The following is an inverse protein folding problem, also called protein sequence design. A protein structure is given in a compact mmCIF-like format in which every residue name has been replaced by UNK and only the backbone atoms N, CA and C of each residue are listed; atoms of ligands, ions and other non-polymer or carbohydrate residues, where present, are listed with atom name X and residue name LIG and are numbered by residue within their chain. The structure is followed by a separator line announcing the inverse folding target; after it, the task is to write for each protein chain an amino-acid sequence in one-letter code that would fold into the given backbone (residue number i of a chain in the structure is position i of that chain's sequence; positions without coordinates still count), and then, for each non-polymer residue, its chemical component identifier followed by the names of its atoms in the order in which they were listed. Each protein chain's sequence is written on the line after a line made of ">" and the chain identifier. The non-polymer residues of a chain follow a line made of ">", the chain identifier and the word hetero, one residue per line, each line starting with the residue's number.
data_IF_696719788449
#
_entry.id   IF_696719788449
#
_cell.length_a   1.000
_cell.length_b   1.000
_cell.length_c   1.000
_cell.angle_alpha   90.00
_cell.angle_beta   90.00
_cell.angle_gamma   90.00
#
_symmetry.space_group_name_H-M   'P 1'
#
loop_
_entity.id
_entity.type
_entity.pdbx_description
1 polymer ?
#
# COMPACT_ATOMS: atom_id res chain seq x y z
N UNK A 1 -10.16 27.37 -12.35
CA UNK A 1 -9.44 27.10 -11.19
C UNK A 1 -8.31 26.97 -11.69
N UNK A 2 -7.10 27.65 -10.84
CA UNK A 2 -5.96 27.12 -10.99
C UNK A 2 -5.33 26.26 -10.24
N UNK A 3 -4.14 26.15 -10.37
CA UNK A 3 -3.22 24.77 -9.52
C UNK A 3 -2.88 25.21 -8.07
N UNK A 4 -2.63 25.16 -6.99
CA UNK A 4 -1.74 25.88 -5.98
C UNK A 4 -0.74 24.72 -5.23
N UNK A 5 0.03 25.62 -4.68
CA UNK A 5 0.95 24.72 -4.00
C UNK A 5 0.31 24.61 -2.77
N UNK A 6 1.28 22.94 -2.45
CA UNK A 6 0.54 22.60 -1.26
C UNK A 6 1.41 22.86 -0.09
N UNK A 7 0.45 23.50 0.72
CA UNK A 7 1.15 23.71 1.88
C UNK A 7 1.93 22.80 3.32
N UNK A 8 3.16 23.43 4.07
CA UNK A 8 3.86 22.34 4.39
C UNK A 8 2.76 21.98 6.26
N UNK A 9 3.58 20.77 6.64
CA UNK A 9 1.73 20.77 7.97
C UNK A 9 1.91 21.48 9.13
N UNK A 10 2.70 22.87 8.96
CA UNK A 10 2.28 23.66 9.98
C UNK A 10 1.28 24.94 9.44
N UNK A 11 1.11 25.19 8.18
CA UNK A 11 0.19 25.46 7.18
C UNK A 11 1.08 27.37 6.69
N UNK A 12 2.44 27.42 7.02
CA UNK A 12 2.58 28.55 7.22
C UNK A 12 3.71 28.74 5.97
N UNK A 13 4.30 27.46 5.87
CA UNK A 13 5.17 27.33 4.62
C UNK A 13 4.64 26.81 2.94
N UNK A 14 5.75 26.11 2.13
CA UNK A 14 5.05 24.97 1.29
C UNK A 14 6.06 23.56 1.72
N UNK A 15 5.27 22.75 1.77
CA UNK A 15 6.02 21.43 1.04
C UNK A 15 6.82 21.23 0.00
N UNK A 16 8.21 20.37 0.80
CA UNK A 16 9.38 20.74 -0.06
C UNK A 16 10.05 19.25 -0.26
N UNK A 17 11.01 19.50 -1.42
CA UNK A 17 11.77 18.01 -1.08
C UNK A 17 11.03 16.88 -1.35
N UNK A 18 9.70 17.36 -2.18
CA UNK A 18 9.21 15.81 -2.65
C UNK A 18 9.58 15.38 -4.25
N UNK A 19 9.78 13.99 -3.93
CA UNK A 19 10.31 13.31 -5.09
C UNK A 19 9.23 12.01 -5.81
N UNK A 20 8.19 12.18 -5.44
CA UNK A 20 6.95 11.25 -5.82
C UNK A 20 5.92 11.76 -5.16
N UNK A 21 5.13 11.99 -6.21
CA UNK A 21 3.32 12.02 -5.45
C UNK A 21 2.36 10.60 -6.02
N UNK A 22 1.34 10.19 -5.41
CA UNK A 22 0.14 9.54 -5.60
C UNK A 22 -0.77 10.16 -5.04
N UNK A 23 -2.07 10.38 -6.13
CA UNK A 23 -3.17 10.24 -5.89
C UNK A 23 -4.13 9.41 -5.69
N UNK A 24 -5.03 9.30 -4.22
CA UNK A 24 -6.25 7.96 -4.40
C UNK A 24 -7.26 8.78 -4.68
N UNK A 25 -8.50 8.36 -4.22
CA UNK A 25 -9.97 8.48 -4.62
C UNK A 25 -10.30 10.13 -4.05
N UNK A 26 -9.79 10.32 -2.38
CA UNK A 26 -9.91 11.97 -1.93
C UNK A 26 -9.08 11.67 -1.30
N UNK A 27 -7.77 11.35 -0.98
CA UNK A 27 -6.70 11.71 -0.45
C UNK A 27 -5.15 11.72 -1.37
N UNK A 28 -4.26 11.93 -0.79
CA UNK A 28 -2.88 12.32 -1.42
C UNK A 28 -1.90 11.97 -0.90
N UNK A 29 -0.93 11.33 -1.18
CA UNK A 29 0.67 10.78 -0.51
C UNK A 29 1.53 11.55 -1.19
N UNK A 30 3.08 12.16 -0.33
CA UNK A 30 3.83 12.50 -1.23
C UNK A 30 5.00 11.98 -0.60
N UNK A 31 5.86 11.37 -1.00
CA UNK A 31 7.14 10.86 -1.30
C UNK A 31 8.32 11.65 -0.77
N UNK A 32 8.63 12.19 0.10
CA UNK A 32 10.10 13.44 0.65
C UNK A 32 11.16 12.57 -0.06
N UNK A 33 12.38 13.47 -0.17
CA UNK A 33 13.88 12.39 -0.57
C UNK A 33 14.48 12.13 0.77
N UNK A 34 13.99 13.18 2.00
CA UNK A 34 14.40 11.78 3.32
C UNK A 34 13.92 10.60 3.22
N UNK A 35 12.72 10.46 2.28
CA UNK A 35 12.18 8.60 2.56
C UNK A 35 11.00 8.61 3.56
N UNK A 36 10.65 9.66 3.95
CA UNK A 36 9.35 9.73 4.50
C UNK A 36 8.40 10.29 3.87
N UNK A 37 6.94 9.77 4.32
CA UNK A 37 6.32 9.51 3.13
C UNK A 37 5.00 10.79 3.88
N UNK A 38 4.42 11.19 3.15
CA UNK A 38 3.33 12.87 3.47
C UNK A 38 1.98 12.55 2.93
N UNK A 39 0.40 12.45 3.62
CA UNK A 39 -0.82 12.22 3.35
C UNK A 39 -1.55 13.07 3.97
N UNK A 40 -2.82 13.82 2.94
CA UNK A 40 -3.85 14.91 3.22
C UNK A 40 -4.93 14.28 2.34
N UNK A 41 -6.25 14.84 3.02
CA UNK A 41 -7.16 14.86 2.72
C UNK A 41 -8.15 13.67 3.61
N UNK A 42 -9.35 12.75 3.03
CA UNK A 42 -10.24 11.66 3.51
C UNK A 42 -9.45 11.03 4.67
N UNK A 43 -9.69 10.87 5.63
CA UNK A 43 -9.19 9.48 6.29
C UNK A 43 -9.70 8.66 7.04
N UNK A 44 -11.35 8.29 6.51
CA UNK A 44 -12.14 7.37 7.58
C UNK A 44 -11.76 6.35 7.71
N UNK A 45 -11.11 5.88 6.74
CA UNK A 45 -10.52 4.41 6.62
C UNK A 45 -8.58 4.63 7.02
N UNK A 46 -8.38 5.07 7.87
CA UNK A 46 -6.84 5.36 8.18
C UNK A 46 -6.13 5.77 7.00
N UNK A 47 -6.76 6.30 5.93
CA UNK A 47 -5.68 6.45 4.77
C UNK A 47 -4.78 7.40 5.07
N UNK A 48 -4.28 8.41 5.78
CA UNK A 48 -3.49 9.29 5.96
C UNK A 48 -2.37 8.65 7.04
N UNK A 49 -2.41 7.11 7.31
CA UNK A 49 -1.96 6.21 8.02
C UNK A 49 -0.89 7.11 9.57
N UNK A 50 -1.73 8.25 9.94
CA UNK A 50 -1.71 8.99 11.19
C UNK A 50 -1.91 8.66 12.49
N UNK A 51 -1.96 7.65 12.76
CA UNK A 51 -2.81 6.47 13.77
C UNK A 51 -4.40 7.17 13.75
N UNK A 52 -5.04 8.09 13.27
CA UNK A 52 -6.39 8.33 13.35
C UNK A 52 -7.49 8.43 12.09
N UNK A 53 -8.78 8.73 12.49
CA UNK A 53 -9.83 8.88 11.30
C UNK A 53 -9.94 9.78 10.81
N UNK A 54 -9.31 10.84 11.48
CA UNK A 54 -9.68 12.69 11.19
C UNK A 54 -8.99 12.70 9.51
N UNK A 55 -9.64 13.57 9.30
CA UNK A 55 -9.30 13.85 7.57
C UNK A 55 -8.04 15.15 8.16
N UNK A 56 -7.27 15.73 6.77
CA UNK A 56 -6.42 17.05 7.06
C UNK A 56 -6.45 17.51 5.66
N UNK A 57 -6.29 19.22 5.71
CA UNK A 57 -6.31 19.26 4.81
C UNK A 57 -5.29 19.65 4.49
N UNK A 58 -4.22 19.69 5.56
CA UNK A 58 -2.37 20.23 5.70
C UNK A 58 -2.19 18.75 5.41
N UNK A 59 -0.54 18.67 4.99
CA UNK A 59 0.06 17.30 4.79
C UNK A 59 0.22 16.87 6.42
N UNK A 60 -0.15 15.45 6.98
CA UNK A 60 0.46 14.96 7.75
C UNK A 60 1.43 13.63 7.75
N UNK A 61 2.50 13.37 8.57
CA UNK A 61 3.24 12.86 8.74
C UNK A 61 2.97 10.83 8.58
N UNK A 62 3.26 10.10 7.95
CA UNK A 62 2.56 8.60 7.95
C UNK A 62 3.39 8.22 8.73
N UNK A 63 2.99 7.43 10.24
CA UNK A 63 3.43 6.81 11.28
C UNK A 63 3.39 5.33 11.01
N UNK A 64 4.18 4.43 11.65
CA UNK A 64 4.27 3.30 12.12
C UNK A 64 3.80 3.22 13.44
N UNK A 65 4.08 1.85 14.06
CA UNK A 65 4.05 1.57 15.55
C UNK A 65 3.10 2.20 16.45
N UNK A 66 1.96 2.74 15.89
CA UNK A 66 0.42 2.98 16.79
C UNK A 66 0.58 5.01 17.10
N UNK A 67 1.53 4.66 15.56
CA UNK A 67 1.99 6.01 15.85
C UNK A 67 2.98 7.14 16.26
N UNK A 68 3.66 6.47 16.45
CA UNK A 68 4.59 6.88 17.92
C UNK A 68 6.15 7.11 17.06
N UNK A 69 6.41 6.04 15.75
CA UNK A 69 7.49 6.17 14.93
C UNK A 69 6.96 6.87 13.56
N UNK A 70 7.76 7.57 12.82
CA UNK A 70 7.70 8.03 11.31
C UNK A 70 7.95 6.51 10.37
N UNK A 71 7.27 6.17 9.38
CA UNK A 71 7.27 5.72 8.42
C UNK A 71 8.92 6.30 7.54
N UNK A 72 10.16 5.60 7.15
CA UNK A 72 10.86 5.71 6.81
C UNK A 72 11.58 5.07 5.92
N UNK A 73 12.55 5.30 5.13
CA UNK A 73 13.44 4.52 4.22
C UNK A 73 12.58 4.16 3.11
N UNK A 74 11.56 5.28 2.50
CA UNK A 74 10.58 4.85 1.56
C UNK A 74 10.89 5.01 0.17
N UNK A 75 11.01 4.10 -0.50
CA UNK A 75 11.74 4.72 -2.07
C UNK A 75 10.59 4.32 -3.25
N UNK A 76 9.16 4.44 -2.95
CA UNK A 76 8.29 4.03 -3.90
C UNK A 76 6.88 4.31 -2.94
N UNK A 77 6.09 4.94 -3.39
CA UNK A 77 4.39 4.69 -2.65
C UNK A 77 3.59 4.65 -4.04
N UNK A 78 2.14 4.25 -3.55
CA UNK A 78 1.27 3.81 -4.48
C UNK A 78 -0.28 4.41 -3.57
N UNK A 79 -1.48 4.91 -3.92
CA UNK A 79 -2.36 5.09 -3.56
C UNK A 79 -3.38 4.45 -3.99
N UNK A 80 -4.57 3.87 -3.87
CA UNK A 80 -5.37 3.10 -4.27
C UNK A 80 -6.74 3.92 -4.12
N UNK A 81 -8.24 3.18 -3.75
CA UNK A 81 -9.28 3.96 -3.80
C UNK A 81 -9.20 4.45 -2.17
N UNK A 82 -8.88 3.87 -1.36
CA UNK A 82 -8.86 4.29 0.26
C UNK A 82 -8.19 3.47 0.67
N UNK A 83 -7.00 2.79 0.67
CA UNK A 83 -5.73 2.08 1.23
C UNK A 83 -4.24 2.61 0.00
N UNK A 84 -2.78 2.51 0.41
CA UNK A 84 -1.40 2.46 0.10
C UNK A 84 -1.32 1.62 0.27
N UNK A 85 0.05 1.47 -0.69
CA UNK A 85 1.04 1.05 -0.20
C UNK A 85 1.96 1.18 -0.65
N UNK A 86 3.17 0.95 0.54
CA UNK A 86 4.93 1.67 0.02
C UNK A 86 6.06 0.62 0.41
N UNK A 87 6.90 0.72 -0.39
CA UNK A 87 8.03 0.25 -0.67
C UNK A 87 9.21 0.65 -0.50
N UNK A 88 10.12 0.02 0.49
CA UNK A 88 11.19 0.36 0.88
C UNK A 88 12.19 0.21 0.81
N UNK A 89 13.32 0.95 0.98
CA UNK A 89 14.99 0.55 0.07
C UNK A 89 15.03 -0.97 0.38
N UNK A 90 14.65 -1.59 1.47
CA UNK A 90 14.73 -2.79 1.96
C UNK A 90 14.33 -3.97 1.52
N UNK A 91 13.57 -3.74 0.31
CA UNK A 91 12.70 -4.81 -0.47
C UNK A 91 11.04 -5.02 0.15
N UNK A 92 10.86 -4.37 1.16
CA UNK A 92 9.61 -4.51 1.99
C UNK A 92 8.63 -4.12 1.51
N UNK A 93 7.31 -4.44 1.72
CA UNK A 93 6.25 -3.62 1.09
C UNK A 93 5.37 -3.45 2.38
N UNK A 94 4.76 -2.20 2.71
CA UNK A 94 4.06 -1.55 3.82
C UNK A 94 2.79 -1.14 3.22
N UNK A 95 1.87 -1.70 3.78
CA UNK A 95 0.32 -0.60 3.64
C UNK A 95 -0.76 -0.66 5.11
N UNK A 96 -1.68 0.61 4.06
CA UNK A 96 -2.47 1.40 5.51
C UNK A 96 -3.93 1.23 4.65
N UNK A 97 -5.31 2.18 5.97
CA UNK A 97 -5.81 2.15 4.99
C UNK A 97 -7.44 0.88 5.24
N UNK A 98 -8.09 0.85 4.01
CA UNK A 98 -9.34 0.02 3.90
C UNK A 98 -8.63 -1.12 3.62
N UNK A 99 -9.53 -2.56 4.72
CA UNK A 99 -9.09 -3.74 4.06
C UNK A 99 -10.04 -4.63 4.24
N UNK A 100 -10.91 -4.13 3.50
CA UNK A 100 -12.42 -4.53 3.80
C UNK A 100 -12.19 -6.19 2.77
N UNK A 101 -11.39 -6.24 1.56
CA UNK A 101 -10.76 -6.82 0.59
C UNK A 101 -9.83 -7.84 0.78
N UNK A 102 -8.90 -7.38 1.99
CA UNK A 102 -7.97 -8.14 2.20
C UNK A 102 -6.59 -7.49 1.09
N UNK A 103 -7.31 -5.84 1.04
CA UNK A 103 -6.24 -5.15 -0.40
C UNK A 103 -4.82 -4.49 0.60
N UNK A 104 -4.69 -5.25 1.87
CA UNK A 104 -3.47 -4.68 2.52
C UNK A 104 -2.96 -5.90 2.51
N UNK A 105 -3.54 -7.09 2.17
CA UNK A 105 -2.07 -8.07 1.61
C UNK A 105 -0.85 -8.85 3.46
N UNK A 106 -2.31 -8.28 4.27
CA UNK A 106 -1.73 -8.97 5.79
C UNK A 106 -1.80 -10.29 6.29
N UNK A 107 -2.52 -11.08 5.54
CA UNK A 107 -2.96 -12.49 5.80
C UNK A 107 -4.24 -12.21 6.37
N UNK A 108 -5.05 -11.84 6.55
CA UNK A 108 -6.64 -11.26 7.37
C UNK A 108 -7.53 -10.34 6.68
N UNK A 109 -8.24 -10.28 6.40
CA UNK A 109 -9.18 -9.44 5.89
C UNK A 109 -9.84 -8.38 7.11
N UNK A 110 -10.01 -6.94 7.17
CA UNK A 110 -9.87 -5.72 8.42
C UNK A 110 -8.66 -5.93 9.30
N UNK A 111 -8.88 -5.37 10.16
CA UNK A 111 -7.75 -4.81 11.28
C UNK A 111 -7.32 -6.42 12.00
N UNK A 112 -6.23 -6.78 11.96
CA UNK A 112 -5.57 -8.22 12.65
C UNK A 112 -5.73 -7.79 13.89
N UNK A 113 -5.55 -6.95 15.16
CA UNK A 113 -5.30 -6.39 15.94
C UNK A 113 -7.12 -5.93 16.97
N UNK A 114 -7.92 -5.33 15.95
CA UNK A 114 -9.31 -5.51 16.35
C UNK A 114 -10.38 -5.45 14.58
N UNK A 115 -10.64 -6.90 15.61
CA UNK A 115 -11.64 -7.62 14.55
C UNK A 115 -13.44 -6.74 14.42
N UNK A 116 -13.33 -5.55 15.01
CA UNK A 116 -15.01 -4.86 14.65
C UNK A 116 -14.46 -4.21 13.63
N UNK A 117 -13.19 -3.96 13.35
CA UNK A 117 -12.69 -2.58 11.96
C UNK A 117 -12.61 -2.93 10.93
N UNK A 118 -12.75 -2.62 9.66
CA UNK A 118 -11.53 -3.30 8.50
C UNK A 118 -10.95 -2.57 7.84
N UNK A 119 -10.11 -1.83 8.58
CA UNK A 119 -8.86 -0.59 8.34
C UNK A 119 -7.98 -0.79 9.36
N UNK A 120 -6.90 -0.46 8.53
CA UNK A 120 -5.46 -0.26 9.69
C UNK A 120 -5.05 1.05 9.68
N UNK A 121 -4.92 1.73 10.68
CA UNK A 121 -4.74 3.42 10.98
C UNK A 121 -3.28 3.75 10.77
N UNK A 122 -2.52 2.29 11.02
CA UNK A 122 -0.92 2.53 10.40
C UNK A 122 -0.25 1.73 9.31
N UNK A 123 0.44 1.61 8.99
CA UNK A 123 1.47 0.67 7.91
C UNK A 123 1.38 -0.48 8.59
N UNK A 124 1.15 -1.58 7.83
CA UNK A 124 1.69 -2.73 8.36
C UNK A 124 2.31 -3.38 7.23
N UNK A 125 3.08 -4.63 7.91
CA UNK A 125 3.84 -5.46 6.70
C UNK A 125 2.94 -6.11 5.95
N UNK A 126 3.51 -6.10 4.32
CA UNK A 126 2.88 -7.38 3.52
C UNK A 126 3.17 -8.64 3.57
N UNK A 127 2.63 -9.65 4.40
CA UNK A 127 2.79 -11.67 4.39
C UNK A 127 3.40 -11.92 2.94
N UNK A 128 4.56 -12.48 2.98
CA UNK A 128 4.91 -13.67 1.90
C UNK A 128 4.01 -14.34 1.54
N UNK A 129 2.88 -14.65 1.78
CA UNK A 129 1.56 -15.55 0.87
C UNK A 129 2.18 -16.29 -0.25
N UNK A 130 2.21 -16.42 -1.60
CA UNK A 130 2.60 -16.98 -2.36
C UNK A 130 4.53 -16.88 -2.87
N UNK A 131 5.10 -16.10 -1.49
CA UNK A 131 6.19 -16.02 -2.01
C UNK A 131 7.16 -17.25 -2.47
N UNK A 132 8.13 -17.89 -2.84
CA UNK A 132 9.14 -18.83 -2.60
C UNK A 132 10.22 -18.21 -1.61
N UNK A 133 9.98 -17.78 -0.49
CA UNK A 133 10.79 -16.87 0.74
C UNK A 133 10.37 -18.10 2.13
N UNK A 134 11.23 -18.35 3.05
CA UNK A 134 11.81 -18.34 4.61
C UNK A 134 11.07 -17.59 5.25
N UNK A 135 10.92 -15.99 4.78
CA UNK A 135 10.79 -15.03 5.03
C UNK A 135 8.96 -15.05 5.94
N UNK A 136 8.66 -14.37 6.86
CA UNK A 136 7.04 -13.88 6.94
C UNK A 136 6.22 -12.90 6.09
N UNK A 137 7.12 -12.01 5.40
CA UNK A 137 6.93 -10.97 5.19
C UNK A 137 7.65 -11.09 3.75
N UNK A 138 6.79 -10.56 2.61
CA UNK A 138 6.99 -10.10 1.20
C UNK A 138 8.12 -9.46 0.94
N UNK A 139 9.25 -9.91 0.63
CA UNK A 139 10.56 -9.31 0.41
C UNK A 139 11.05 -9.32 -0.94
N UNK A 140 12.56 -8.44 -1.21
CA UNK A 140 12.91 -8.66 -2.49
C UNK A 140 11.94 -7.49 -3.23
N UNK A 141 10.96 -7.30 -3.36
CA UNK A 141 10.55 -6.45 -4.30
C UNK A 141 11.04 -5.03 -4.55
N UNK A 142 10.77 -4.79 -6.32
CA UNK A 142 11.48 -3.99 -7.08
C UNK A 142 10.12 -3.06 -7.37
N UNK A 143 8.85 -3.18 -7.46
CA UNK A 143 7.85 -2.17 -7.74
C UNK A 143 6.33 -2.61 -7.51
N UNK A 144 5.44 -1.57 -6.87
CA UNK A 144 4.67 -1.33 -6.67
C UNK A 144 3.48 -0.63 -7.31
N UNK A 145 2.23 -1.28 -7.36
CA UNK A 145 1.12 -0.75 -7.68
C UNK A 145 -0.19 -0.94 -7.13
N UNK A 146 -1.17 0.10 -6.27
CA UNK A 146 -2.80 0.14 -5.78
C UNK A 146 -3.35 0.52 -7.21
N UNK A 147 -4.42 -0.76 -7.22
CA UNK A 147 -5.57 -0.36 -7.97
C UNK A 147 -6.41 -0.01 -6.75
N UNK A 148 -7.96 -0.03 -7.62
CA UNK A 148 -8.98 0.89 -7.05
C UNK A 148 -9.14 -0.13 -5.28
N UNK A 149 -8.78 -1.22 -5.39
CA UNK A 149 -9.90 -2.07 -4.01
C UNK A 149 -8.91 -3.42 -4.25
N UNK A 150 -7.47 -3.64 -5.01
CA UNK A 150 -6.65 -4.56 -5.01
C UNK A 150 -4.61 -4.05 -5.02
N UNK A 151 -4.05 -4.61 -5.33
CA UNK A 151 -2.51 -4.18 -5.02
C UNK A 151 -1.32 -5.30 -5.62
N UNK A 152 -0.40 -4.79 -5.92
CA UNK A 152 0.32 -5.53 -7.15
C UNK A 152 2.14 -5.40 -6.40
N UNK A 153 3.12 -6.12 -6.66
CA UNK A 153 4.21 -6.26 -6.23
C UNK A 153 5.19 -6.64 -7.29
N UNK A 154 6.19 -6.31 -7.78
CA UNK A 154 7.13 -6.87 -8.83
C UNK A 154 8.45 -7.75 -7.94
N UNK A 155 8.73 -8.76 -7.84
CA UNK A 155 9.81 -9.10 -7.29
C UNK A 155 11.28 -8.87 -8.44
N UNK A 156 12.41 -9.33 -7.65
CA UNK A 156 13.79 -9.14 -8.77
C UNK A 156 13.03 -10.50 -9.56
N UNK A 157 13.04 -11.18 -9.27
CA UNK A 157 12.97 -12.67 -10.17
C UNK A 157 12.07 -12.58 -11.32
N UNK A 158 11.14 -11.50 -11.57
CA UNK A 158 10.38 -11.15 -12.60
C UNK A 158 8.96 -11.51 -12.27
N UNK A 159 8.78 -12.22 -10.96
CA UNK A 159 7.79 -12.89 -10.06
C UNK A 159 7.04 -11.55 -10.07
N UNK A 160 5.38 -11.56 -10.69
CA UNK A 160 3.95 -10.56 -9.97
C UNK A 160 3.05 -11.63 -9.26
N UNK A 161 3.33 -10.44 -7.96
CA UNK A 161 2.58 -10.82 -6.54
C UNK A 161 1.14 -10.01 -6.54
N UNK A 162 -0.40 -10.10 -6.38
CA UNK A 162 -1.47 -9.76 -6.58
C UNK A 162 -2.19 -10.13 -5.22
N UNK A 163 -2.96 -8.96 -4.68
CA UNK A 163 -3.90 -9.61 -3.39
C UNK A 163 -4.84 -8.35 -3.61
N UNK A 164 -6.03 -8.57 -2.80
CA UNK A 164 -7.04 -8.02 -2.71
C UNK A 164 -8.54 -8.49 -3.40
N UNK A 165 -9.16 -7.66 -3.96
CA UNK A 165 -10.71 -7.80 -4.19
C UNK A 165 -10.17 -8.48 -5.67
N UNK A 166 -10.87 -9.82 -6.14
CA UNK A 166 -11.02 -10.21 -7.18
C UNK A 166 -12.06 -10.78 -7.99
N UNK A 167 -13.54 -10.36 -7.99
CA UNK A 167 -14.34 -10.27 -8.36
C UNK A 167 -14.78 -10.68 -9.49
N UNK A 168 -13.56 -10.15 -10.48
CA UNK A 168 -13.62 -10.39 -12.31
C UNK A 168 -12.29 -10.64 -12.75
N UNK A 169 -11.59 -11.52 -11.57
CA UNK A 169 -10.33 -12.08 -12.03
C UNK A 169 -8.90 -11.35 -12.10
N UNK A 170 -8.76 -9.94 -11.67
CA UNK A 170 -8.24 -8.51 -11.98
C UNK A 170 -6.59 -9.45 -10.47
N UNK A 171 -6.68 -10.77 -9.92
CA UNK A 171 -5.33 -11.07 -9.65
C UNK A 171 -4.61 -12.02 -10.66
N UNK A 172 -5.05 -12.37 -11.53
CA UNK A 172 -4.84 -13.05 -12.59
C UNK A 172 -3.89 -14.61 -12.04
N UNK A 173 -4.75 -15.18 -11.09
CA UNK A 173 -4.18 -16.58 -10.49
C UNK A 173 -5.37 -17.45 -10.48
N UNK A 174 -5.80 -17.21 -11.81
CA UNK A 174 -6.62 -18.05 -12.27
C UNK A 174 -7.81 -18.42 -11.74
N UNK A 175 -8.43 -17.59 -10.17
CA UNK A 175 -9.35 -17.72 -9.79
C UNK A 175 -10.33 -16.12 -9.85
N UNK A 176 -11.65 -16.12 -9.23
CA UNK A 176 -12.16 -15.01 -9.13
C UNK A 176 -12.70 -14.95 -7.43
N UNK A 177 -11.88 -15.48 -6.76
CA UNK A 177 -11.57 -15.66 -5.58
C UNK A 177 -10.61 -14.12 -4.55
N UNK A 178 -11.08 -13.29 -3.73
CA UNK A 178 -10.53 -12.48 -3.07
C UNK A 178 -9.17 -12.91 -2.22
N UNK A 179 -8.06 -12.26 -1.88
CA UNK A 179 -6.76 -12.91 -1.57
C UNK A 179 -6.64 -11.66 -0.22
N UNK A 180 -6.18 -11.94 0.70
CA UNK A 180 -5.85 -11.39 1.84
C UNK A 180 -4.54 -11.39 2.08
N UNK A 181 -3.73 -11.89 1.40
CA UNK A 181 -2.34 -12.53 0.83
C UNK A 181 -1.77 -12.49 -0.37
N UNK A 182 -0.55 -12.14 -0.47
CA UNK A 182 -0.13 -12.14 -2.01
C UNK A 182 -0.18 -13.07 -2.62
N UNK A 183 -0.74 -13.53 -3.50
CA UNK A 183 -0.86 -14.55 -4.66
C UNK A 183 -0.29 -14.37 -6.02
N UNK A 184 0.93 -15.33 -6.72
CA UNK A 184 1.37 -15.39 -7.68
C UNK A 184 0.62 -15.25 -8.87
N UNK A 185 1.19 -14.53 -9.75
CA UNK A 185 0.06 -13.88 -10.83
C UNK A 185 0.47 -15.55 -12.37
N UNK A 186 -1.05 -15.92 -12.61
CA UNK A 186 -0.25 -17.02 -13.12
C UNK A 186 -0.37 -16.79 -14.75
N UNK A 187 0.68 -17.66 -16.00
CA UNK A 187 0.73 -17.40 -16.85
C UNK A 187 -0.66 -18.22 -17.75
N UNK A 188 -1.50 -17.52 -18.53
CA UNK A 188 -3.08 -18.53 -18.90
C UNK A 188 -2.99 -18.99 -19.39
N UNK A 189 -3.57 -20.30 -19.45
CA UNK A 189 -3.83 -21.34 -20.38
C UNK A 189 -3.04 -22.82 -19.35
N UNK A 190 -3.97 -23.40 -18.82
CA UNK A 190 -4.07 -24.68 -18.39
C UNK A 190 -2.49 -25.23 -17.75
N UNK A 191 -1.64 -24.53 -17.37
CA UNK A 191 -0.12 -24.89 -16.85
C UNK A 191 0.22 -23.57 -15.92
N UNK A 192 0.65 -24.64 -14.71
CA UNK A 192 1.07 -23.28 -13.71
C UNK A 192 2.69 -22.95 -13.93
N UNK A 193 2.62 -22.20 -14.98
CA UNK A 193 3.99 -21.93 -15.16
C UNK A 193 3.60 -20.03 -14.82
N UNK A 194 4.33 -19.51 -14.07
CA UNK A 194 4.25 -18.71 -13.32
C UNK A 194 4.94 -17.49 -14.29
N UNK A 195 4.60 -16.13 -14.02
CA UNK A 195 5.11 -14.96 -14.99
C UNK A 195 6.66 -14.80 -14.78
N UNK A 196 7.12 -15.16 -13.86
CA UNK A 196 8.34 -15.18 -13.31
C UNK A 196 9.61 -15.94 -14.00
N UNK A 197 9.06 -17.20 -14.59
CA UNK A 197 9.68 -18.08 -15.22
C UNK A 197 10.05 -18.14 -16.59
N UNK A 198 10.06 -16.98 -17.40
CA UNK A 198 10.25 -16.08 -18.67
C UNK A 198 11.84 -15.25 -18.45
#
# INVERSE_FOLDING_TARGET
>A
YSPVQVKSADGNSYLTDIIFVSAGSNHTLALRKDGTVWAWGLNTYGQLGNNTTTGSSLPVQVKIANGDLNLTNVVSISAGYQHNIALRKDGTVWAWGDNSYGQLGIGVKGNPTDSSKTSCLTPMQVVTGEQDSSSTYLEDIIQISAGPTFAMALDRKGNVYTWGLNNVGQLGNNTNTDSNAPVRVSGGLAYTVYLGDV
#
